data_IF_970597131587
#
_entry.id   IF_970597131587
#
_cell.length_a   1.000
_cell.length_b   1.000
_cell.length_c   1.000
_cell.angle_alpha   90.00
_cell.angle_beta   90.00
_cell.angle_gamma   90.00
#
_symmetry.space_group_name_H-M   'P 1'
#
loop_
_entity.id
_entity.type
_entity.pdbx_description
1 polymer ?
#
# COMPACT_ATOMS: atom_id res chain seq x y z
N UNK A 1 -20.09 7.10 28.13
CA UNK A 1 -21.09 7.55 26.89
C UNK A 1 -20.73 8.85 26.46
N UNK A 2 -19.90 8.83 25.28
CA UNK A 2 -19.62 10.07 25.08
C UNK A 2 -20.87 10.74 23.98
N UNK A 3 -21.05 11.69 24.51
CA UNK A 3 -22.37 12.61 23.71
C UNK A 3 -22.27 12.77 22.41
N UNK A 4 -23.54 12.84 21.87
CA UNK A 4 -23.68 12.30 20.25
C UNK A 4 -22.38 14.04 19.33
N UNK A 5 -21.38 13.54 18.89
CA UNK A 5 -20.88 14.19 17.67
C UNK A 5 -21.58 14.36 16.46
N UNK A 6 -22.27 15.77 16.44
CA UNK A 6 -23.33 16.17 15.41
C UNK A 6 -22.18 15.97 14.14
N UNK A 7 -21.92 14.87 13.50
CA UNK A 7 -20.87 15.33 12.20
C UNK A 7 -21.81 15.82 10.85
N UNK A 8 -22.68 16.33 10.99
CA UNK A 8 -22.99 17.31 10.35
C UNK A 8 -22.98 18.09 10.05
N UNK A 9 -22.19 19.17 10.82
CA UNK A 9 -21.76 20.38 10.93
C UNK A 9 -19.93 20.47 10.21
N UNK A 10 -19.37 19.17 10.36
CA UNK A 10 -18.23 19.06 9.46
C UNK A 10 -18.47 19.20 8.64
N UNK A 11 -18.27 20.01 7.34
CA UNK A 11 -18.55 19.46 5.93
C UNK A 11 -17.78 18.36 4.91
N UNK A 12 -18.13 17.27 5.10
CA UNK A 12 -17.19 15.99 4.99
C UNK A 12 -16.59 16.36 3.24
N UNK A 13 -15.25 16.58 3.35
CA UNK A 13 -14.70 16.43 2.01
C UNK A 13 -14.70 15.29 1.88
N UNK A 14 -14.96 14.62 0.64
CA UNK A 14 -15.29 13.25 0.37
C UNK A 14 -13.33 12.76 0.21
N UNK A 15 -12.87 11.41 1.22
CA UNK A 15 -11.92 11.55 1.04
C UNK A 15 -11.29 10.85 -0.26
N UNK A 16 -10.51 11.42 -0.84
CA UNK A 16 -10.00 11.59 -2.81
C UNK A 16 -10.03 9.71 -2.33
N UNK A 17 -9.07 9.37 -1.62
CA UNK A 17 -9.17 7.76 -1.19
C UNK A 17 -10.30 7.11 -1.42
N UNK A 18 -11.50 7.37 -1.00
CA UNK A 18 -12.73 6.47 -0.90
C UNK A 18 -12.73 6.25 -1.99
N UNK A 19 -12.38 6.59 -3.16
CA UNK A 19 -13.02 6.54 -4.65
C UNK A 19 -12.27 5.37 -5.13
N UNK A 20 -11.20 4.77 -4.42
CA UNK A 20 -10.55 3.46 -4.97
C UNK A 20 -10.96 2.50 -3.91
N UNK A 21 -12.15 1.80 -4.24
CA UNK A 21 -12.55 0.47 -3.17
C UNK A 21 -11.47 -0.26 -3.38
N UNK A 22 -10.84 -1.16 -1.54
CA UNK A 22 -9.91 -1.61 -2.15
C UNK A 22 -10.27 -3.02 -2.40
N UNK A 23 -9.81 -3.60 -3.55
CA UNK A 23 -9.96 -5.23 -4.16
C UNK A 23 -8.96 -5.88 -3.15
N UNK A 24 -9.78 -6.86 -2.74
CA UNK A 24 -8.79 -8.09 -1.66
C UNK A 24 -8.57 -8.87 -3.01
N UNK A 25 -7.04 -8.83 -3.02
CA UNK A 25 -6.43 -9.91 -4.32
C UNK A 25 -5.76 -10.74 -3.83
N UNK A 26 -5.67 -11.89 -4.17
CA UNK A 26 -3.92 -12.50 -3.74
C UNK A 26 -2.89 -12.64 -4.61
N UNK A 27 -1.74 -13.05 -4.22
CA UNK A 27 -0.82 -12.29 -4.88
C UNK A 27 0.38 -13.11 -4.06
N UNK A 28 1.13 -14.40 -5.28
CA UNK A 28 1.98 -15.05 -5.00
C UNK A 28 3.19 -13.86 -4.71
N UNK A 29 3.94 -14.08 -3.54
CA UNK A 29 5.68 -12.97 -3.55
C UNK A 29 6.34 -14.21 -2.94
N UNK A 30 7.34 -14.02 -3.44
CA UNK A 30 8.77 -14.79 -2.89
C UNK A 30 9.20 -14.82 -1.29
N UNK A 31 9.36 -15.53 -0.36
CA UNK A 31 8.91 -15.17 1.19
C UNK A 31 10.09 -14.09 1.48
N UNK A 32 11.75 -14.35 0.57
CA UNK A 32 12.47 -13.23 0.77
C UNK A 32 12.19 -11.92 0.83
N UNK A 33 11.09 -11.72 -0.09
CA UNK A 33 10.79 -10.29 -0.58
C UNK A 33 9.52 -9.91 0.66
N UNK A 34 8.98 -11.19 0.76
CA UNK A 34 7.61 -10.55 2.46
C UNK A 34 8.66 -10.34 3.67
N UNK A 35 10.10 -11.18 4.04
CA UNK A 35 10.81 -10.94 4.91
C UNK A 35 11.77 -9.75 4.87
N UNK A 36 11.60 -9.24 3.94
CA UNK A 36 12.18 -7.40 3.52
C UNK A 36 11.31 -6.33 3.96
N UNK A 37 10.24 -6.60 3.39
CA UNK A 37 8.89 -5.83 3.85
C UNK A 37 8.25 -5.91 5.25
N UNK A 38 8.54 -6.97 5.93
CA UNK A 38 8.42 -7.51 7.63
C UNK A 38 9.29 -6.70 8.38
N UNK A 39 10.74 -6.50 7.72
CA UNK A 39 12.00 -6.00 8.79
C UNK A 39 11.59 -4.37 8.47
N UNK A 40 11.09 -4.14 7.30
CA UNK A 40 10.88 -2.40 6.86
C UNK A 40 9.45 -1.97 7.55
N UNK A 41 8.84 -2.65 8.12
CA UNK A 41 7.41 -2.20 8.73
C UNK A 41 8.04 -2.20 10.14
N UNK A 42 8.82 -3.35 10.89
CA UNK A 42 9.51 -2.59 12.08
C UNK A 42 10.31 -1.28 12.63
N UNK A 43 10.73 -1.10 11.44
CA UNK A 43 11.08 0.65 10.68
C UNK A 43 10.41 1.66 10.86
N UNK A 44 9.18 1.50 9.98
CA UNK A 44 8.25 2.51 9.67
C UNK A 44 6.95 2.81 10.57
N UNK A 45 6.76 1.65 11.19
CA UNK A 45 5.68 1.47 11.76
C UNK A 45 4.59 1.69 10.89
N UNK A 46 4.63 1.17 9.84
CA UNK A 46 3.57 0.98 8.76
C UNK A 46 3.40 -0.61 7.98
N UNK A 47 2.23 -1.53 8.05
CA UNK A 47 1.77 -2.05 7.72
C UNK A 47 3.01 -2.85 6.81
N UNK A 48 3.18 -4.25 6.74
CA UNK A 48 4.38 -4.48 5.59
C UNK A 48 3.48 -4.84 4.00
N UNK A 49 2.27 -4.57 4.47
CA UNK A 49 1.04 -5.05 3.01
C UNK A 49 0.64 -3.79 2.49
N UNK A 50 0.94 -2.29 3.25
CA UNK A 50 0.44 -1.34 3.17
C UNK A 50 2.13 -0.77 2.31
N UNK A 51 3.30 -1.28 2.82
CA UNK A 51 4.52 -1.18 2.18
C UNK A 51 4.70 -1.62 0.72
N UNK A 52 4.53 -2.94 0.25
CA UNK A 52 4.16 -3.41 -0.74
C UNK A 52 3.44 -2.49 -1.99
N UNK A 53 2.24 -2.21 -1.33
CA UNK A 53 1.45 -1.46 -2.02
C UNK A 53 2.11 -0.58 -2.39
N UNK A 54 2.69 0.40 -1.53
CA UNK A 54 3.25 2.05 -1.78
C UNK A 54 4.52 1.74 -3.05
N UNK A 55 5.11 0.91 -2.71
CA UNK A 55 6.75 0.87 -3.38
C UNK A 55 5.73 -0.05 -4.64
N UNK A 56 4.84 -0.82 -5.09
CA UNK A 56 4.29 -1.08 -6.29
C UNK A 56 3.46 0.41 -6.81
N UNK A 57 2.81 1.03 -6.51
CA UNK A 57 2.22 2.48 -6.56
C UNK A 57 3.24 3.40 -7.12
N UNK A 58 4.42 3.60 -6.69
CA UNK A 58 5.73 4.47 -6.89
C UNK A 58 6.37 3.81 -8.24
N UNK A 59 6.44 2.27 -8.60
CA UNK A 59 6.87 1.55 -9.54
C UNK A 59 5.72 2.46 -10.81
N UNK A 60 4.79 2.24 -10.86
CA UNK A 60 3.78 3.00 -11.35
C UNK A 60 4.04 4.55 -11.83
N UNK A 61 3.95 4.91 -11.01
CA UNK A 61 4.14 6.35 -11.06
C UNK A 61 5.54 6.85 -11.57
N UNK A 62 6.77 5.86 -11.32
CA UNK A 62 7.80 5.94 -12.29
C UNK A 62 8.12 5.58 -13.51
N UNK A 63 7.23 4.70 -13.78
CA UNK A 63 7.00 3.90 -14.66
C UNK A 63 8.27 3.13 -14.91
N UNK A 64 8.76 2.55 -14.03
CA UNK A 64 9.42 1.63 -13.95
C UNK A 64 9.87 0.59 -14.60
N UNK A 65 10.54 0.12 -15.26
CA UNK A 65 10.73 -0.84 -16.53
C UNK A 65 11.62 -1.97 -15.62
N UNK A 66 11.11 -3.40 -15.53
CA UNK A 66 11.94 -4.51 -14.93
C UNK A 66 12.76 -4.68 -16.71
N UNK A 67 13.97 -4.71 -16.34
CA UNK A 67 14.62 -5.00 -17.38
C UNK A 67 14.68 -6.49 -17.30
N UNK A 68 14.60 -6.75 -18.86
CA UNK A 68 14.06 -8.35 -18.68
C UNK A 68 15.24 -9.41 -19.57
N UNK A 69 16.19 -8.69 -20.01
CA UNK A 69 17.33 -8.73 -20.53
C UNK A 69 18.02 -10.25 -19.78
N UNK A 70 17.29 -11.28 -20.05
CA UNK A 70 18.00 -12.18 -19.32
C UNK A 70 19.04 -12.84 -19.39
N UNK A 71 20.21 -12.31 -19.19
CA UNK A 71 21.31 -13.14 -19.11
C UNK A 71 21.94 -14.30 -18.64
N UNK A 72 21.41 -15.31 -18.74
CA UNK A 72 21.94 -16.83 -18.25
C UNK A 72 23.03 -16.52 -17.74
N UNK A 73 23.28 -17.00 -16.30
CA UNK A 73 24.43 -16.68 -15.42
C UNK A 73 25.57 -17.94 -16.56
#
# INVERSE_FOLDING_TARGET
>A
MREDYDVKTANPRPNPQARELKQQITIKIAPTVIQYFKEESARTSIPYQTLINMYLADCVKSKRRLDLSWRPA
#
